data_IF_820428395128
#
_entry.id   IF_820428395128
#
_cell.length_a   1.000
_cell.length_b   1.000
_cell.length_c   1.000
_cell.angle_alpha   90.00
_cell.angle_beta   90.00
_cell.angle_gamma   90.00
#
_symmetry.space_group_name_H-M   'P 1'
#
loop_
_entity.id
_entity.type
_entity.pdbx_description
1 polymer ?
#
# COMPACT_ATOMS: atom_id res chain seq x y z
N UNK A 1 -39.56 -114.89 37.56
CA UNK A 1 -39.19 -113.27 38.40
C UNK A 1 -38.43 -112.53 37.57
N UNK A 2 -39.07 -111.62 36.63
CA UNK A 2 -39.25 -110.18 36.96
C UNK A 2 -37.91 -109.36 36.85
N UNK A 3 -37.62 -108.02 35.94
CA UNK A 3 -38.23 -107.23 35.80
C UNK A 3 -37.56 -106.61 34.65
N UNK A 4 -37.26 -106.03 33.47
CA UNK A 4 -38.78 -104.86 33.66
C UNK A 4 -38.05 -103.81 32.91
N UNK A 5 -38.00 -102.91 31.92
CA UNK A 5 -37.90 -101.56 31.07
C UNK A 5 -36.57 -101.32 30.64
N UNK A 6 -36.29 -100.97 29.14
CA UNK A 6 -36.68 -99.26 28.49
C UNK A 6 -35.71 -98.27 28.68
N UNK A 7 -35.65 -97.73 27.33
CA UNK A 7 -35.02 -96.38 27.02
C UNK A 7 -34.86 -96.13 26.15
N UNK A 8 -34.84 -96.42 24.15
CA UNK A 8 -35.18 -95.14 23.48
C UNK A 8 -34.41 -93.90 23.87
N UNK A 9 -34.14 -94.17 22.41
CA UNK A 9 -33.47 -92.74 21.56
C UNK A 9 -32.43 -92.21 22.08
N UNK A 10 -31.07 -92.45 21.47
CA UNK A 10 -29.94 -91.60 20.94
C UNK A 10 -29.69 -91.52 19.61
N UNK A 11 -30.44 -91.33 18.43
CA UNK A 11 -29.76 -90.74 17.39
C UNK A 11 -30.67 -89.34 17.28
N UNK A 12 -29.55 -88.00 17.32
CA UNK A 12 -29.71 -87.20 17.59
C UNK A 12 -28.88 -86.07 18.21
N UNK A 13 -27.33 -85.99 17.64
CA UNK A 13 -26.19 -85.63 17.82
C UNK A 13 -25.56 -84.67 16.55
N UNK A 14 -26.18 -85.26 15.06
CA UNK A 14 -26.20 -84.69 13.86
C UNK A 14 -26.47 -83.50 13.32
N UNK A 15 -27.97 -83.37 13.84
CA UNK A 15 -28.26 -81.63 13.39
C UNK A 15 -27.81 -80.69 13.90
N UNK A 16 -27.19 -80.49 15.19
CA UNK A 16 -26.92 -79.18 15.76
C UNK A 16 -25.74 -78.75 15.41
N UNK A 17 -24.72 -79.89 15.12
CA UNK A 17 -23.38 -79.87 14.83
C UNK A 17 -23.22 -79.43 13.58
N UNK A 18 -24.34 -79.87 12.76
CA UNK A 18 -24.05 -79.25 10.88
C UNK A 18 -24.65 -78.49 11.21
N UNK A 19 -25.63 -77.38 11.83
CA UNK A 19 -26.51 -76.00 11.99
C UNK A 19 -25.15 -75.27 12.35
N UNK A 20 -24.08 -75.78 13.66
CA UNK A 20 -23.41 -74.62 14.00
C UNK A 20 -22.00 -74.49 12.93
N UNK A 21 -21.84 -75.56 11.88
CA UNK A 21 -20.60 -75.11 11.37
C UNK A 21 -21.46 -74.66 9.85
N UNK A 22 -22.36 -74.72 9.40
CA UNK A 22 -23.19 -74.03 8.73
C UNK A 22 -23.02 -72.61 8.83
N UNK A 23 -23.66 -72.12 10.25
CA UNK A 23 -23.79 -70.77 10.82
C UNK A 23 -22.48 -70.58 10.81
N UNK A 24 -21.49 -71.14 11.30
CA UNK A 24 -19.81 -70.51 11.09
C UNK A 24 -19.56 -70.31 9.77
N UNK A 25 -19.73 -71.09 8.83
CA UNK A 25 -19.28 -70.85 7.79
C UNK A 25 -19.96 -69.81 6.83
N UNK A 26 -21.63 -69.27 6.93
CA UNK A 26 -22.08 -68.05 6.71
C UNK A 26 -21.60 -67.05 7.46
N UNK A 27 -21.09 -67.26 8.62
CA UNK A 27 -20.40 -66.22 9.31
C UNK A 27 -18.90 -65.87 8.67
N UNK A 28 -18.46 -66.53 8.13
CA UNK A 28 -16.94 -66.65 7.17
C UNK A 28 -17.16 -66.01 5.70
N UNK A 29 -18.15 -66.51 5.43
CA UNK A 29 -18.48 -65.45 3.74
C UNK A 29 -18.84 -64.39 3.94
N UNK A 30 -20.20 -63.79 4.77
CA UNK A 30 -20.35 -62.18 5.33
C UNK A 30 -19.01 -61.61 5.54
N UNK A 31 -18.30 -62.21 6.74
CA UNK A 31 -16.82 -61.63 7.01
C UNK A 31 -15.87 -61.63 5.70
N UNK A 32 -16.01 -62.45 4.99
CA UNK A 32 -15.19 -61.89 3.49
C UNK A 32 -15.56 -61.33 2.69
N UNK A 33 -17.23 -61.05 2.36
CA UNK A 33 -17.80 -60.41 1.88
C UNK A 33 -18.04 -58.99 2.41
N UNK A 34 -17.44 -58.53 3.74
CA UNK A 34 -16.89 -57.58 4.35
C UNK A 34 -15.90 -56.86 3.91
N UNK A 35 -14.61 -57.87 3.61
CA UNK A 35 -13.39 -57.48 3.91
C UNK A 35 -13.30 -56.81 2.15
N UNK A 36 -14.02 -58.01 1.26
CA UNK A 36 -14.23 -56.95 -0.06
C UNK A 36 -14.50 -56.25 -0.46
N UNK A 37 -15.93 -56.13 0.44
CA UNK A 37 -16.29 -54.75 0.57
C UNK A 37 -15.49 -53.72 0.99
N UNK A 38 -14.53 -53.77 2.20
CA UNK A 38 -14.01 -52.51 2.39
C UNK A 38 -12.68 -52.28 1.53
N UNK A 39 -12.07 -53.39 1.11
CA UNK A 39 -11.09 -53.06 -0.09
C UNK A 39 -11.88 -52.40 -0.91
N UNK A 40 -12.71 -52.27 -1.30
CA UNK A 40 -13.68 -51.61 -2.68
C UNK A 40 -13.46 -50.71 -2.36
N UNK A 41 -14.49 -49.94 -1.14
CA UNK A 41 -14.87 -48.78 -0.63
C UNK A 41 -12.96 -48.23 -0.48
N UNK A 42 -12.18 -48.74 0.38
CA UNK A 42 -10.96 -48.00 0.16
C UNK A 42 -10.13 -47.65 -0.77
N UNK A 43 -10.16 -48.46 -2.03
CA UNK A 43 -10.02 -48.18 -3.66
C UNK A 43 -10.16 -47.21 -3.81
N UNK A 44 -11.69 -47.26 -3.62
CA UNK A 44 -12.44 -46.16 -4.18
C UNK A 44 -12.17 -44.59 -3.51
N UNK A 45 -11.84 -44.52 -2.39
CA UNK A 45 -11.82 -43.41 -1.43
C UNK A 45 -10.31 -42.64 -2.10
N UNK A 46 -9.19 -43.83 -2.27
CA UNK A 46 -8.01 -43.74 -2.69
C UNK A 46 -8.32 -42.71 -4.11
N UNK A 47 -8.81 -43.13 -4.86
CA UNK A 47 -8.79 -42.76 -6.69
C UNK A 47 -9.84 -41.53 -6.05
N UNK A 48 -10.74 -41.05 -5.25
CA UNK A 48 -11.46 -40.02 -5.25
C UNK A 48 -10.46 -39.16 -4.85
N UNK A 49 -9.60 -39.38 -3.55
CA UNK A 49 -8.24 -38.52 -2.99
C UNK A 49 -7.49 -38.35 -3.97
N UNK A 50 -6.89 -38.69 -4.70
CA UNK A 50 -6.18 -38.57 -5.66
C UNK A 50 -6.28 -37.76 -7.03
N UNK A 51 -7.85 -37.97 -7.36
CA UNK A 51 -8.47 -37.02 -8.15
C UNK A 51 -9.13 -35.33 -7.66
N UNK A 52 -9.13 -35.61 -6.94
CA UNK A 52 -9.41 -34.33 -6.00
C UNK A 52 -8.21 -33.80 -5.81
N UNK A 53 -6.59 -34.33 -5.24
CA UNK A 53 -5.32 -33.61 -5.36
C UNK A 53 -4.82 -33.01 -6.57
N UNK A 54 -5.25 -34.19 -7.82
CA UNK A 54 -4.58 -33.57 -9.18
C UNK A 54 -5.48 -32.33 -9.69
N UNK A 55 -6.92 -32.44 -8.95
CA UNK A 55 -7.40 -31.11 -9.50
C UNK A 55 -7.32 -29.92 -9.02
N UNK A 56 -7.29 -30.25 -7.16
CA UNK A 56 -6.97 -28.91 -6.58
C UNK A 56 -5.41 -28.74 -7.53
N UNK A 57 -4.24 -28.82 -7.72
CA UNK A 57 -3.08 -28.85 -8.09
C UNK A 57 -3.23 -28.24 -9.55
N UNK A 58 -3.76 -28.56 -10.45
CA UNK A 58 -4.41 -28.03 -11.90
C UNK A 58 -5.36 -26.47 -11.83
N UNK A 59 -6.08 -26.53 -10.27
CA UNK A 59 -6.89 -25.19 -9.80
C UNK A 59 -5.80 -24.29 -9.57
N UNK A 60 -4.85 -24.84 -8.72
CA UNK A 60 -3.95 -23.53 -8.69
C UNK A 60 -2.79 -23.05 -9.12
N UNK A 61 -2.93 -24.23 -9.92
CA UNK A 61 -1.70 -23.50 -11.92
C UNK A 61 -2.39 -22.65 -12.49
N UNK A 62 -3.43 -22.79 -12.76
CA UNK A 62 -4.56 -21.87 -13.18
C UNK A 62 -5.03 -20.66 -12.56
N UNK A 63 -5.06 -20.78 -11.49
CA UNK A 63 -5.29 -19.68 -10.63
C UNK A 63 -3.96 -18.66 -10.70
N UNK A 64 -3.03 -19.06 -10.05
CA UNK A 64 -1.57 -18.62 -10.32
C UNK A 64 -1.48 -17.45 -11.73
N UNK A 65 -1.49 -18.78 -13.33
CA UNK A 65 -1.52 -18.38 -14.55
C UNK A 65 -2.37 -16.59 -14.31
N UNK A 66 -3.53 -16.63 -14.06
CA UNK A 66 -4.78 -15.78 -13.94
C UNK A 66 -4.36 -14.71 -13.46
N UNK A 67 -3.74 -14.55 -12.31
CA UNK A 67 -3.43 -13.51 -11.30
C UNK A 67 -2.07 -13.13 -12.16
N UNK A 68 -1.28 -13.96 -12.30
CA UNK A 68 0.23 -13.28 -13.32
C UNK A 68 -0.69 -11.87 -14.56
N UNK A 69 -1.07 -13.02 -15.06
CA UNK A 69 -2.08 -12.49 -16.32
C UNK A 69 -2.82 -10.86 -16.02
N UNK A 70 -3.74 -10.89 -14.83
CA UNK A 70 -4.51 -9.40 -14.21
C UNK A 70 -3.21 -8.66 -13.93
N UNK A 71 -1.63 -9.31 -13.44
CA UNK A 71 -1.15 -8.37 -13.12
C UNK A 71 -0.01 -7.60 -13.79
N UNK A 72 0.45 -8.39 -15.10
CA UNK A 72 0.67 -7.67 -16.42
C UNK A 72 -0.04 -6.65 -17.16
N UNK A 73 -1.54 -7.15 -17.05
CA UNK A 73 -2.12 -5.70 -17.34
C UNK A 73 -2.75 -4.68 -16.37
N UNK A 74 -2.32 -5.09 -14.78
CA UNK A 74 -2.63 -3.48 -14.02
C UNK A 74 -1.16 -2.72 -14.27
N UNK A 75 0.15 -3.29 -14.04
CA UNK A 75 1.35 -2.59 -15.12
C UNK A 75 1.01 -1.93 -16.22
N UNK A 76 0.36 -2.68 -16.92
CA UNK A 76 0.45 -1.62 -18.47
C UNK A 76 -0.74 -0.31 -18.09
N UNK A 77 -1.91 -0.94 -17.43
CA UNK A 77 -3.18 0.11 -17.64
C UNK A 77 -2.53 1.12 -16.52
N UNK A 78 -1.38 1.16 -15.73
CA UNK A 78 -0.57 2.20 -14.92
C UNK A 78 -0.06 3.59 -15.64
N UNK A 79 0.75 2.38 -16.86
CA UNK A 79 1.53 2.74 -17.66
C UNK A 79 1.09 3.60 -18.38
N UNK A 80 -0.25 3.47 -19.12
CA UNK A 80 -1.19 3.77 -20.38
C UNK A 80 -1.73 5.22 -19.33
N UNK A 81 -2.42 5.32 -18.30
CA UNK A 81 -2.98 6.06 -17.70
C UNK A 81 -2.26 7.35 -17.09
N UNK A 82 -0.92 6.89 -16.53
CA UNK A 82 0.12 8.11 -16.67
C UNK A 82 0.57 8.26 -18.02
N UNK A 83 0.71 8.27 -19.33
CA UNK A 83 0.35 8.74 -20.62
C UNK A 83 -0.75 9.71 -20.67
N UNK A 84 -1.74 8.89 -20.71
CA UNK A 84 -3.31 9.65 -20.70
C UNK A 84 -3.59 10.97 -20.09
N UNK A 85 -2.71 10.88 -18.70
CA UNK A 85 -2.67 12.11 -17.98
C UNK A 85 -1.46 13.01 -18.08
N UNK A 86 -0.18 12.65 -18.57
CA UNK A 86 0.57 13.67 -19.23
C UNK A 86 0.19 14.15 -20.07
N UNK A 87 -0.92 14.02 -21.05
CA UNK A 87 -0.90 14.58 -22.31
C UNK A 87 -2.20 15.21 -22.00
N UNK A 88 -3.13 15.09 -21.14
CA UNK A 88 -3.87 15.68 -20.67
C UNK A 88 -3.66 17.24 -19.53
N UNK A 89 -2.81 16.84 -19.15
CA UNK A 89 -1.97 18.20 -17.73
C UNK A 89 -0.80 19.17 -18.84
N UNK A 90 -1.98 19.92 -19.11
CA UNK A 90 -0.94 21.29 -19.71
C UNK A 90 0.16 21.49 -18.93
N UNK A 91 1.52 21.92 -18.91
CA UNK A 91 1.96 22.13 -18.80
C UNK A 91 2.23 23.82 -18.77
N UNK A 92 1.82 24.11 -16.88
CA UNK A 92 1.74 25.58 -17.22
C UNK A 92 3.40 26.18 -17.70
N UNK A 93 3.13 27.32 -18.64
CA UNK A 93 4.28 27.52 -19.43
C UNK A 93 6.00 27.85 -18.53
N UNK A 94 6.63 27.05 -19.29
CA UNK A 94 7.91 27.00 -18.73
C UNK A 94 8.80 27.94 -18.14
N UNK A 95 8.56 27.83 -16.97
CA UNK A 95 8.94 29.74 -16.33
C UNK A 95 10.92 29.35 -16.51
N UNK A 96 11.56 30.38 -17.42
CA UNK A 96 12.85 30.50 -16.88
C UNK A 96 13.05 31.67 -15.58
N UNK A 97 13.09 31.07 -14.77
CA UNK A 97 14.15 31.86 -13.35
C UNK A 97 15.33 31.88 -13.11
N UNK A 98 16.38 31.24 -14.32
CA UNK A 98 17.45 31.77 -14.20
C UNK A 98 17.86 32.76 -14.48
N UNK A 99 18.31 32.96 -13.63
CA UNK A 99 19.66 33.66 -12.83
C UNK A 99 19.81 33.87 -11.57
N UNK A 100 20.81 33.96 -11.42
CA UNK A 100 21.14 35.18 -10.28
C UNK A 100 20.72 36.24 -9.69
N UNK A 101 20.24 36.71 -10.26
CA UNK A 101 19.95 37.91 -10.96
C UNK A 101 18.04 38.07 -10.38
N UNK A 102 17.54 36.68 -10.58
CA UNK A 102 15.92 37.08 -10.30
C UNK A 102 16.23 36.24 -8.35
N UNK A 103 16.95 35.61 -7.96
CA UNK A 103 17.01 35.44 -6.54
C UNK A 103 17.39 36.62 -5.87
N UNK A 104 18.46 37.65 -6.44
CA UNK A 104 18.66 38.96 -6.18
C UNK A 104 17.36 39.44 -5.61
N UNK A 105 17.23 39.73 -6.72
CA UNK A 105 15.62 40.34 -6.97
C UNK A 105 14.66 40.43 -5.85
N UNK A 106 14.37 38.92 -5.74
CA UNK A 106 13.65 38.24 -4.80
C UNK A 106 13.63 38.64 -3.53
N UNK A 107 14.73 38.66 -2.62
CA UNK A 107 15.94 39.54 -1.62
C UNK A 107 15.64 40.71 -1.42
N UNK A 108 15.54 41.70 -2.65
CA UNK A 108 15.12 42.76 -2.43
C UNK A 108 13.93 43.59 -2.35
N UNK A 109 12.70 42.78 -3.10
CA UNK A 109 11.42 42.50 -2.91
C UNK A 109 11.02 42.15 -1.51
N UNK A 110 11.74 41.39 -0.88
CA UNK A 110 11.41 41.37 0.65
C UNK A 110 11.58 42.58 1.39
N UNK A 111 12.30 43.19 1.41
CA UNK A 111 12.84 44.58 2.31
C UNK A 111 11.70 45.26 1.88
N UNK A 112 10.83 45.45 0.96
CA UNK A 112 9.55 46.32 0.62
C UNK A 112 8.41 46.00 1.41
N UNK A 113 8.83 44.91 2.65
CA UNK A 113 7.62 44.66 3.41
C UNK A 113 7.02 43.41 2.72
N UNK A 114 5.69 43.75 2.71
CA UNK A 114 3.91 42.74 2.90
C UNK A 114 4.03 43.47 1.20
N UNK A 115 4.29 43.96 0.49
CA UNK A 115 4.04 44.15 -0.65
C UNK A 115 4.82 43.37 -1.72
N UNK A 116 6.26 43.45 -1.16
CA UNK A 116 7.52 42.80 -1.50
C UNK A 116 7.26 41.38 -1.78
N UNK A 117 7.02 40.75 -0.52
CA UNK A 117 6.35 39.69 -0.02
C UNK A 117 5.18 39.12 -1.12
N UNK A 118 4.29 39.97 -1.34
CA UNK A 118 3.20 39.34 -3.00
C UNK A 118 3.77 39.69 -3.56
N UNK A 119 5.12 40.59 -4.18
CA UNK A 119 5.27 40.16 -5.78
C UNK A 119 6.25 38.80 -5.70
N UNK A 120 6.98 38.46 -4.72
CA UNK A 120 7.81 37.08 -4.48
C UNK A 120 6.81 36.02 -4.93
N UNK A 121 5.24 36.11 -4.22
CA UNK A 121 4.41 34.98 -4.08
C UNK A 121 3.65 34.88 -5.66
N UNK A 122 3.70 36.35 -6.22
CA UNK A 122 3.22 36.45 -7.52
C UNK A 122 3.91 35.82 -8.73
N UNK A 123 4.96 35.74 -8.66
CA UNK A 123 6.29 35.53 -9.60
C UNK A 123 6.38 34.09 -9.56
N UNK A 124 5.89 33.35 -8.63
CA UNK A 124 6.57 32.46 -8.11
C UNK A 124 4.90 31.28 -8.83
N UNK A 125 3.88 31.55 -8.68
CA UNK A 125 2.83 31.44 -9.53
C UNK A 125 2.04 30.18 -9.11
N UNK A 126 2.55 30.01 -7.85
CA UNK A 126 1.72 29.19 -6.68
C UNK A 126 0.41 29.43 -6.09
N UNK A 127 -0.12 30.74 -6.41
CA UNK A 127 -1.04 31.13 -6.02
C UNK A 127 -2.14 31.20 -6.92
N UNK A 128 -3.43 30.29 -6.52
CA UNK A 128 -4.25 29.74 -8.03
C UNK A 128 -5.76 30.70 -6.93
N UNK A 129 -5.96 31.76 -8.12
CA UNK A 129 -7.61 32.35 -7.91
C UNK A 129 -7.85 33.00 -9.27
N UNK A 130 -9.33 32.51 -9.42
CA UNK A 130 -9.96 32.99 -10.54
C UNK A 130 -9.83 34.70 -10.85
N UNK A 131 -9.82 35.57 -9.55
CA UNK A 131 -9.71 36.80 -9.70
C UNK A 131 -8.78 37.53 -10.34
N UNK A 132 -9.24 38.97 -10.98
CA UNK A 132 -8.34 39.34 -12.15
C UNK A 132 -6.67 39.95 -11.34
N UNK A 133 -5.91 40.01 -12.01
CA UNK A 133 -4.50 40.07 -11.73
C UNK A 133 -4.19 41.13 -10.44
N UNK A 134 -4.98 42.59 -10.23
CA UNK A 134 -4.85 43.34 -8.78
C UNK A 134 -5.38 42.92 -7.61
N UNK A 135 -6.90 42.32 -8.01
CA UNK A 135 -7.49 41.82 -6.52
C UNK A 135 -6.68 40.76 -6.25
N UNK A 136 -6.27 39.71 -7.22
CA UNK A 136 -4.87 38.54 -6.72
C UNK A 136 -3.83 38.90 -5.90
N UNK A 137 -2.87 40.13 -6.68
CA UNK A 137 -1.99 40.97 -5.62
C UNK A 137 -1.99 41.34 -4.54
N UNK A 138 -3.33 42.36 -4.34
CA UNK A 138 -4.36 42.48 -2.84
C UNK A 138 -3.79 41.36 -2.06
N UNK A 139 -4.83 40.77 -2.27
CA UNK A 139 -4.64 39.51 -1.30
C UNK A 139 -3.84 38.80 -1.04
N UNK A 140 -2.44 38.66 -1.64
CA UNK A 140 -1.04 38.20 -1.84
C UNK A 140 -0.48 39.24 -0.62
N UNK A 141 -1.12 40.57 -0.52
CA UNK A 141 -0.68 41.58 0.27
C UNK A 141 -1.25 41.66 1.83
N UNK A 142 -2.73 41.48 1.31
CA UNK A 142 -3.04 40.95 2.96
C UNK A 142 -2.55 39.81 3.43
N UNK A 143 -2.57 38.73 2.73
CA UNK A 143 -1.41 37.24 3.41
C UNK A 143 -0.72 37.20 3.71
N UNK A 144 0.34 38.51 2.83
CA UNK A 144 1.87 38.88 3.87
C UNK A 144 2.16 39.69 5.03
N UNK A 145 0.94 40.44 5.26
CA UNK A 145 0.71 41.62 6.32
C UNK A 145 0.22 40.38 7.50
N UNK A 146 -0.85 39.51 7.23
CA UNK A 146 -1.29 38.78 8.48
C UNK A 146 0.01 37.93 8.73
N UNK A 147 1.13 37.51 8.22
CA UNK A 147 2.36 36.93 8.76
C UNK A 147 2.21 35.41 9.41
N UNK A 148 2.97 34.63 10.06
CA UNK A 148 3.18 33.48 10.51
C UNK A 148 1.69 33.55 11.44
N UNK A 149 0.13 33.36 11.02
CA UNK A 149 -0.97 32.79 11.55
C UNK A 149 -1.31 30.95 11.36
N UNK A 150 -1.00 30.53 11.77
CA UNK A 150 -1.06 29.14 11.64
C UNK A 150 -3.03 28.73 11.61
N UNK A 151 -3.74 30.04 11.59
CA UNK A 151 -5.12 29.88 11.44
C UNK A 151 -5.32 30.15 9.51
N UNK A 152 -4.29 30.40 8.79
CA UNK A 152 -5.10 30.72 7.61
C UNK A 152 -4.03 30.21 6.76
N UNK A 153 -4.58 29.68 5.74
CA UNK A 153 -4.23 29.19 4.54
C UNK A 153 -4.21 29.98 3.59
N UNK A 154 -3.45 29.83 2.56
CA UNK A 154 -2.91 30.45 1.03
C UNK A 154 -3.56 29.57 0.56
N UNK A 155 -4.25 30.23 -0.86
CA UNK A 155 -5.07 29.43 -1.76
C UNK A 155 -3.53 28.62 -2.73
N UNK A 156 -2.85 28.02 -2.04
CA UNK A 156 -2.00 27.39 -2.74
C UNK A 156 -1.52 25.69 -2.41
N UNK A 157 -0.42 25.62 -2.78
CA UNK A 157 -0.34 24.15 -2.25
C UNK A 157 1.00 23.86 -1.34
N UNK A 158 0.40 24.67 0.01
CA UNK A 158 0.77 24.90 1.28
C UNK A 158 0.22 24.79 2.17
N UNK A 159 0.73 24.16 2.81
CA UNK A 159 0.29 24.01 4.49
C UNK A 159 0.84 24.77 5.44
N UNK A 160 0.12 26.21 5.62
CA UNK A 160 1.20 26.71 6.78
C UNK A 160 0.78 26.15 8.03
N UNK A 161 -0.08 26.32 8.88
CA UNK A 161 0.23 25.48 10.29
C UNK A 161 1.56 24.14 10.25
N UNK A 162 1.52 23.40 9.30
CA UNK A 162 2.50 22.23 9.28
C UNK A 162 3.99 23.04 9.14
N UNK A 163 4.03 23.92 7.79
CA UNK A 163 5.23 24.92 7.73
C UNK A 163 5.43 25.69 8.90
N UNK A 164 4.76 26.04 10.06
CA UNK A 164 4.93 27.14 11.26
C UNK A 164 5.18 25.86 12.01
N UNK A 165 4.88 24.51 12.43
CA UNK A 165 5.19 23.10 13.31
C UNK A 165 6.80 23.23 13.03
N UNK A 166 7.20 23.02 11.58
CA UNK A 166 8.85 22.86 11.64
C UNK A 166 9.66 24.44 11.68
N UNK A 167 8.55 25.58 11.51
CA UNK A 167 9.48 26.82 11.63
C UNK A 167 8.93 27.93 13.01
N UNK A 168 8.78 26.70 13.85
CA UNK A 168 8.55 27.95 15.19
C UNK A 168 8.88 29.05 15.22
N UNK A 169 9.81 29.91 14.79
CA UNK A 169 10.64 30.92 14.60
C UNK A 169 9.89 31.68 14.36
N UNK A 170 8.55 31.40 12.95
CA UNK A 170 8.09 32.54 12.13
C UNK A 170 6.55 32.46 13.09
N UNK A 171 6.26 31.75 14.05
CA UNK A 171 4.78 31.91 14.52
C UNK A 171 4.77 33.19 14.97
N UNK A 172 3.40 33.66 15.00
CA UNK A 172 2.92 35.31 15.15
C UNK A 172 3.47 35.93 14.97
N UNK A 173 4.62 35.69 14.01
CA UNK A 173 5.71 36.74 13.06
C UNK A 173 5.23 37.75 12.27
N UNK A 174 5.83 39.04 11.61
CA UNK A 174 5.37 39.58 10.61
C UNK A 174 6.02 38.71 8.81
N UNK A 175 6.67 37.45 9.32
CA UNK A 175 7.09 37.18 8.38
C UNK A 175 6.20 36.52 7.64
N UNK A 176 5.98 36.49 6.48
CA UNK A 176 4.54 35.56 5.66
C UNK A 176 5.69 34.51 5.37
N UNK A 177 4.83 32.92 5.71
CA UNK A 177 5.45 31.58 6.01
C UNK A 177 5.79 30.86 4.09
N UNK A 178 4.54 31.92 3.13
CA UNK A 178 4.90 31.31 1.87
C UNK A 178 5.61 31.81 1.30
N UNK A 179 5.68 33.05 1.47
CA UNK A 179 7.25 33.85 0.64
C UNK A 179 8.84 33.36 1.20
N UNK A 180 8.53 33.11 2.73
CA UNK A 180 10.02 32.45 3.58
C UNK A 180 10.28 31.25 3.12
N UNK A 181 9.56 30.36 2.69
CA UNK A 181 9.63 28.99 1.92
C UNK A 181 9.98 29.32 0.69
N UNK A 182 9.96 30.68 -0.23
CA UNK A 182 10.12 30.82 -1.75
C UNK A 182 12.03 31.09 -1.43
N UNK A 183 12.24 32.12 -0.81
CA UNK A 183 13.46 32.75 -0.40
C UNK A 183 14.35 31.64 0.25
N UNK A 184 13.81 30.97 1.80
CA UNK A 184 14.86 30.19 2.42
C UNK A 184 14.56 28.89 2.37
N UNK A 185 12.98 28.71 3.01
CA UNK A 185 12.70 27.28 3.74
C UNK A 185 13.16 26.17 2.39
N UNK A 186 12.70 26.36 1.13
CA UNK A 186 13.28 25.59 0.08
C UNK A 186 14.38 24.94 0.08
N UNK A 187 15.70 26.05 0.50
CA UNK A 187 16.92 25.70 0.33
C UNK A 187 17.00 24.83 1.85
N UNK A 188 16.60 25.13 2.49
CA UNK A 188 16.98 24.85 4.26
C UNK A 188 16.23 23.29 4.02
N UNK A 189 15.38 22.85 3.07
CA UNK A 189 14.76 21.42 3.20
C UNK A 189 13.55 21.41 4.01
N UNK A 190 12.64 22.61 4.40
CA UNK A 190 11.48 22.51 4.96
C UNK A 190 10.50 22.21 4.15
N UNK A 191 9.60 21.07 4.59
CA UNK A 191 8.68 20.66 3.59
C UNK A 191 7.31 21.82 3.95
N UNK A 192 6.74 22.48 2.70
CA UNK A 192 5.82 23.32 2.97
C UNK A 192 4.28 22.39 2.67
N UNK A 193 4.32 21.06 2.44
CA UNK A 193 3.07 20.60 2.39
C UNK A 193 3.43 18.97 3.20
N UNK A 194 2.65 18.38 4.35
CA UNK A 194 2.60 17.27 4.39
C UNK A 194 3.14 15.83 3.39
N UNK A 195 1.93 16.24 2.39
CA UNK A 195 2.22 15.37 1.05
C UNK A 195 3.26 15.66 0.02
N UNK A 196 4.60 16.47 0.38
CA UNK A 196 5.22 17.08 -0.32
C UNK A 196 6.82 17.28 0.57
N UNK A 197 7.59 16.30 -0.11
CA UNK A 197 9.03 16.31 0.33
C UNK A 197 10.25 16.75 0.28
N UNK A 198 10.37 17.93 0.48
CA UNK A 198 11.22 18.88 -0.26
C UNK A 198 12.52 17.94 -0.23
N UNK A 199 13.19 17.41 0.41
CA UNK A 199 14.58 17.06 0.01
C UNK A 199 14.77 15.83 -0.91
N UNK A 200 13.09 14.75 -0.72
CA UNK A 200 13.34 13.84 -1.53
C UNK A 200 12.98 14.33 -3.28
N UNK A 201 12.00 15.61 -2.95
CA UNK A 201 11.92 15.88 -4.31
C UNK A 201 13.06 16.50 -5.26
N UNK A 202 13.92 17.07 -4.48
CA UNK A 202 14.80 17.56 -4.65
C UNK A 202 16.20 17.05 -5.22
N UNK A 203 16.62 15.72 -4.73
CA UNK A 203 17.22 14.60 -4.94
C UNK A 203 16.87 14.08 -5.92
N UNK A 204 15.74 13.78 -6.28
CA UNK A 204 15.29 12.96 -7.55
C UNK A 204 15.14 14.20 -8.83
N UNK A 205 14.97 15.31 -8.88
CA UNK A 205 14.88 16.06 -9.98
C UNK A 205 16.03 17.42 -10.10
N UNK A 206 16.98 17.02 -8.99
CA UNK A 206 18.15 18.52 -9.10
C UNK A 206 18.77 18.83 -10.45
N UNK A 207 18.48 18.23 -11.24
CA UNK A 207 19.19 18.73 -12.80
C UNK A 207 18.21 19.50 -13.21
N UNK A 208 16.85 19.05 -13.13
CA UNK A 208 15.87 20.26 -13.73
C UNK A 208 15.47 21.30 -13.06
N UNK A 209 15.95 21.14 -11.55
CA UNK A 209 16.20 22.09 -10.19
C UNK A 209 17.18 23.29 -10.49
N UNK A 210 18.31 22.69 -10.95
CA UNK A 210 19.69 23.61 -11.76
C UNK A 210 19.23 24.05 -12.89
N UNK A 211 18.48 23.42 -14.01
CA UNK A 211 18.06 24.20 -15.15
C UNK A 211 16.97 25.16 -15.06
N UNK A 212 16.00 25.20 -14.43
CA UNK A 212 14.83 25.92 -14.01
C UNK A 212 15.21 26.96 -13.25
N UNK A 213 15.61 26.82 -12.20
CA UNK A 213 15.90 27.99 -10.89
C UNK A 213 14.60 27.96 -9.78
N UNK A 214 13.70 27.01 -9.84
CA UNK A 214 12.67 27.59 -9.08
C UNK A 214 12.86 26.26 -8.09
N UNK A 215 12.23 26.32 -6.61
CA UNK A 215 12.09 25.93 -5.66
C UNK A 215 11.68 24.65 -6.22
N UNK A 216 11.40 23.44 -5.46
CA UNK A 216 10.71 22.02 -5.42
C UNK A 216 9.70 22.40 -5.76
N UNK A 217 8.77 22.93 -4.66
CA UNK A 217 7.53 23.00 -4.81
C UNK A 217 6.78 23.88 -6.20
N UNK A 218 7.96 25.07 -6.60
CA UNK A 218 7.22 25.79 -8.11
C UNK A 218 7.12 24.99 -9.31
N UNK A 219 9.09 23.93 -9.01
CA UNK A 219 8.57 22.89 -10.26
C UNK A 219 7.89 22.00 -10.26
N UNK A 220 7.40 21.61 -8.76
CA UNK A 220 6.24 20.46 -8.91
C UNK A 220 5.18 20.60 -9.64
N UNK A 221 4.60 22.22 -9.23
CA UNK A 221 3.38 22.73 -9.31
C UNK A 221 3.28 22.85 -10.47
N UNK A 222 4.29 23.17 -11.59
CA UNK A 222 4.35 23.96 -12.97
C UNK A 222 4.49 22.27 -14.04
N UNK A 223 5.51 22.15 -13.65
CA UNK A 223 6.26 20.94 -14.59
C UNK A 223 5.77 19.37 -14.08
N UNK A 224 6.34 19.32 -12.81
CA UNK A 224 6.41 17.70 -12.21
C UNK A 224 5.60 17.12 -12.18
N UNK A 225 3.95 17.74 -11.61
CA UNK A 225 3.17 17.16 -11.57
C UNK A 225 2.22 16.90 -12.86
N UNK A 226 2.68 17.18 -13.53
CA UNK A 226 2.35 17.78 -15.12
C UNK A 226 3.16 16.21 -15.94
N UNK A 227 4.05 15.89 -15.65
CA UNK A 227 5.53 15.11 -15.92
C UNK A 227 4.89 13.92 -14.99
N UNK A 228 3.71 13.63 -13.84
CA UNK A 228 4.05 12.82 -13.28
C UNK A 228 5.01 11.75 -12.04
N UNK A 229 5.67 13.08 -11.81
CA UNK A 229 6.59 12.96 -10.70
C UNK A 229 6.18 13.00 -9.28
N UNK A 230 6.72 12.29 -8.57
CA UNK A 230 6.25 12.16 -6.75
C UNK A 230 6.96 12.78 -6.14
N UNK A 231 5.88 14.06 -5.67
CA UNK A 231 6.25 15.07 -4.73
C UNK A 231 6.68 14.59 -2.86
N UNK A 232 6.11 13.17 -3.09
CA UNK A 232 7.23 12.39 -1.86
C UNK A 232 6.99 11.10 -1.67
N UNK A 233 8.02 9.77 -0.47
CA UNK A 233 7.49 8.85 -1.10
C UNK A 233 6.68 7.77 -0.68
N UNK A 234 6.15 8.67 0.15
CA UNK A 234 4.45 7.84 0.11
C UNK A 234 3.33 8.47 -0.68
N UNK A 235 3.45 9.19 -1.80
CA UNK A 235 3.12 9.47 -2.88
C UNK A 235 3.18 8.84 -4.39
N UNK A 236 3.07 7.92 -5.14
CA UNK A 236 2.95 7.38 -6.32
C UNK A 236 2.04 7.74 -7.15
N UNK A 237 2.53 9.00 -8.10
CA UNK A 237 1.41 9.56 -8.90
C UNK A 237 1.05 8.78 -9.65
N UNK A 238 1.70 7.76 -10.43
CA UNK A 238 1.60 6.49 -11.41
C UNK A 238 0.08 5.38 -11.00
N UNK A 239 0.49 5.07 -9.65
CA UNK A 239 -0.10 4.65 -9.01
C UNK A 239 -1.70 4.76 -8.74
N UNK A 240 -1.49 6.27 -8.45
CA UNK A 240 -2.65 7.22 -7.89
C UNK A 240 -3.94 7.84 -8.91
N UNK A 241 -3.36 7.73 -10.48
CA UNK A 241 -3.50 8.47 -11.39
C UNK A 241 -4.61 7.11 -11.90
N UNK A 242 -3.58 6.21 -11.81
CA UNK A 242 -4.35 4.89 -12.37
C UNK A 242 -6.40 4.51 -11.75
N UNK A 243 -6.24 5.12 -10.29
CA UNK A 243 -7.51 5.09 -9.54
C UNK A 243 -8.47 6.04 -9.88
N UNK A 244 -8.04 7.34 -10.43
CA UNK A 244 -8.84 8.15 -10.71
C UNK A 244 -8.88 8.84 -12.05
N UNK A 245 -9.44 8.14 -12.85
CA UNK A 245 -10.03 8.46 -14.77
C UNK A 245 -10.31 9.71 -14.50
N UNK A 246 -11.28 10.37 -14.12
CA UNK A 246 -11.41 12.04 -13.70
C UNK A 246 -10.17 12.76 -13.58
N UNK A 247 -9.17 12.07 -12.83
CA UNK A 247 -7.94 12.98 -12.44
C UNK A 247 -7.11 13.10 -14.55
N UNK A 248 -7.41 11.71 -15.17
CA UNK A 248 -6.65 11.60 -16.24
C UNK A 248 -7.56 12.47 -16.85
N UNK A 249 -8.49 12.85 -16.97
CA UNK A 249 -9.49 13.76 -17.87
C UNK A 249 -8.50 15.44 -18.08
N UNK A 250 -9.02 15.87 -16.05
CA UNK A 250 -8.71 16.85 -16.06
C UNK A 250 -7.61 17.08 -16.07
N UNK A 251 -6.24 16.26 -15.76
CA UNK A 251 -5.02 17.03 -15.86
C UNK A 251 -4.87 17.58 -14.66
N UNK A 252 -5.41 17.66 -13.40
CA UNK A 252 -5.31 18.42 -12.29
C UNK A 252 -3.99 18.02 -11.57
N UNK A 253 -3.63 18.50 -10.52
CA UNK A 253 -2.54 18.05 -9.58
C UNK A 253 -2.85 17.52 -8.73
N UNK A 254 -1.71 16.07 -8.56
CA UNK A 254 -2.68 14.78 -8.52
C UNK A 254 -2.73 15.04 -6.70
N UNK A 255 -2.43 15.70 -6.11
CA UNK A 255 -2.06 16.37 -4.35
C UNK A 255 -3.28 17.23 -4.31
N UNK A 256 -3.90 17.78 -5.23
CA UNK A 256 -5.31 18.87 -4.66
C UNK A 256 -6.04 18.03 -4.66
N UNK A 257 -6.39 16.86 -6.11
CA UNK A 257 -7.04 16.09 -6.03
C UNK A 257 -7.44 14.92 -4.92
N UNK A 258 -6.29 14.77 -4.82
CA UNK A 258 -6.38 13.80 -3.67
C UNK A 258 -6.79 14.30 -1.98
N UNK A 259 -6.53 15.76 -1.61
CA UNK A 259 -6.83 16.33 -0.66
C UNK A 259 -8.61 16.93 -0.86
N UNK A 260 -9.17 16.98 -2.22
CA UNK A 260 -10.12 17.33 -2.98
C UNK A 260 -11.40 16.27 -2.46
N UNK A 261 -11.20 14.99 -3.05
CA UNK A 261 -12.48 14.46 -3.41
C UNK A 261 -11.58 12.94 -3.26
N UNK A 262 -9.76 12.46 -3.47
CA UNK A 262 -9.23 11.01 -3.49
C UNK A 262 -9.52 10.63 -1.84
N UNK A 263 -9.19 11.10 -0.81
CA UNK A 263 -8.92 10.84 0.45
C UNK A 263 -10.23 10.15 0.86
N UNK A 264 -11.58 11.25 0.14
CA UNK A 264 -12.88 10.55 0.71
C UNK A 264 -13.67 9.80 -0.05
N UNK A 265 -12.76 9.33 -1.20
CA UNK A 265 -13.19 7.85 -2.15
C UNK A 265 -12.49 6.79 -1.75
N UNK A 266 -11.42 6.86 -0.65
CA UNK A 266 -10.90 5.94 -0.28
C UNK A 266 -9.89 5.00 -1.37
N UNK A 267 -8.79 6.50 -1.87
CA UNK A 267 -7.92 6.19 -3.41
C UNK A 267 -6.82 6.33 -2.56
N UNK A 268 -5.85 4.77 -2.43
CA UNK A 268 -4.58 5.09 -2.14
C UNK A 268 -3.49 5.57 -3.02
N UNK A 269 -2.84 6.68 -2.48
CA UNK A 269 -1.51 7.27 -2.55
C UNK A 269 -0.31 6.43 -3.29
N UNK A 270 -0.30 5.47 -2.46
CA UNK A 270 0.94 4.74 -2.92
C UNK A 270 0.44 2.76 -2.25
N UNK A 271 1.26 2.19 -3.03
CA UNK A 271 0.88 0.76 -2.47
C UNK A 271 0.96 -0.02 -1.26
N UNK A 272 1.90 0.86 -0.62
CA UNK A 272 2.81 0.78 0.93
C UNK A 272 1.60 1.41 1.71
N UNK A 273 0.87 2.01 1.28
CA UNK A 273 -0.61 3.03 2.12
C UNK A 273 -1.95 2.70 2.09
N UNK A 274 -2.53 1.57 2.68
CA UNK A 274 -3.87 1.07 2.33
C UNK A 274 -4.93 1.92 3.06
N UNK A 275 -5.47 3.18 2.24
CA UNK A 275 -6.53 4.10 2.08
C UNK A 275 -7.56 3.28 2.54
N UNK A 276 -8.42 2.20 2.53
CA UNK A 276 -9.42 1.90 2.98
C UNK A 276 -9.33 0.89 4.63
N UNK A 277 -7.84 0.46 4.82
CA UNK A 277 -7.58 -0.30 5.83
C UNK A 277 -7.38 0.44 7.13
N UNK A 278 -6.24 1.92 6.63
CA UNK A 278 -6.05 2.87 7.59
C UNK A 278 -6.70 3.57 8.33
N UNK A 279 -8.20 4.20 7.05
CA UNK A 279 -9.59 4.44 7.87
C UNK A 279 -10.09 3.74 8.55
N UNK A 280 -10.26 2.81 8.63
CA UNK A 280 -11.05 2.06 9.34
C UNK A 280 -10.18 1.63 10.95
N UNK A 281 -9.37 1.95 10.80
CA UNK A 281 -8.53 2.09 12.35
C UNK A 281 -8.59 3.18 12.74
N UNK A 282 -8.05 4.60 12.44
CA UNK A 282 -9.44 5.81 12.54
C UNK A 282 -10.70 5.83 13.38
N UNK A 283 -11.26 5.43 12.41
CA UNK A 283 -12.92 5.40 12.36
C UNK A 283 -13.25 5.02 13.83
N UNK A 284 -12.05 3.57 14.20
CA UNK A 284 -12.30 2.74 15.77
C UNK A 284 -12.34 3.52 16.23
N UNK A 285 -11.05 4.53 16.56
CA UNK A 285 -10.47 5.08 17.12
C UNK A 285 -10.83 6.43 17.69
N UNK A 286 -12.25 6.68 17.13
CA UNK A 286 -13.05 8.08 17.35
C UNK A 286 -12.66 9.32 17.01
N UNK A 287 -11.21 9.25 16.00
CA UNK A 287 -10.56 10.36 15.39
C UNK A 287 -11.10 10.38 13.90
N UNK A 288 -11.66 11.75 13.60
CA UNK A 288 -12.05 11.89 12.44
C UNK A 288 -11.79 13.37 11.91
N UNK A 289 -11.46 13.41 10.43
CA UNK A 289 -11.40 14.76 9.88
C UNK A 289 -10.83 15.35 9.17
N UNK A 290 -9.35 14.55 9.12
CA UNK A 290 -8.24 14.80 7.94
C UNK A 290 -8.31 13.60 6.87
N UNK A 291 -7.70 13.92 5.90
CA UNK A 291 -7.37 13.08 4.83
C UNK A 291 -6.17 11.94 5.22
N UNK A 292 -6.73 10.66 4.95
CA UNK A 292 -6.38 9.46 5.49
C UNK A 292 -4.41 9.43 5.43
N UNK A 293 -3.78 9.99 4.58
CA UNK A 293 -2.35 10.18 4.39
C UNK A 293 -1.71 11.25 5.12
N UNK A 294 -2.77 12.56 5.58
CA UNK A 294 -2.02 13.59 6.05
C UNK A 294 -2.44 13.09 7.55
N UNK A 295 -3.57 12.83 7.94
CA UNK A 295 -3.27 12.11 9.48
C UNK A 295 -2.58 11.38 9.90
N UNK A 296 -2.43 10.40 8.75
CA UNK A 296 -1.05 9.23 9.33
C UNK A 296 0.43 10.11 9.49
N UNK A 297 0.83 11.04 8.49
CA UNK A 297 2.52 11.62 8.54
C UNK A 297 2.25 12.44 9.79
N UNK A 298 0.66 12.90 10.21
CA UNK A 298 1.04 14.09 11.15
C UNK A 298 1.04 13.37 12.48
N UNK A 299 0.20 12.33 12.84
CA UNK A 299 -0.16 11.71 14.30
C UNK A 299 -0.07 10.05 13.99
N UNK A 300 -0.90 9.58 13.14
CA UNK A 300 -1.23 8.05 12.88
C UNK A 300 0.05 7.37 12.71
N UNK A 301 1.01 7.49 12.18
CA UNK A 301 2.60 7.17 12.39
C UNK A 301 3.01 6.89 14.03
N UNK A 302 3.08 8.19 14.61
CA UNK A 302 3.27 8.07 15.82
C UNK A 302 3.00 7.71 17.12
N UNK A 303 1.27 7.29 16.59
CA UNK A 303 0.29 6.94 17.47
C UNK A 303 0.10 5.05 16.87
N UNK A 304 1.12 4.96 16.16
CA UNK A 304 1.41 3.27 15.78
C UNK A 304 0.64 2.86 14.85
N UNK A 305 -0.36 3.56 14.41
CA UNK A 305 -1.15 2.93 13.48
C UNK A 305 -0.59 2.65 12.20
N UNK A 306 -1.58 1.24 11.63
CA UNK A 306 -0.61 0.70 10.68
C UNK A 306 -1.15 1.25 8.83
N UNK A 307 -0.12 1.85 8.29
CA UNK A 307 -1.01 2.37 6.93
C UNK A 307 -1.64 1.56 5.92
N UNK A 308 -0.61 -0.02 6.43
CA UNK A 308 -0.92 -1.02 5.73
C UNK A 308 -0.79 -2.29 6.24
N UNK A 309 -1.42 -3.78 5.80
CA UNK A 309 -1.41 -4.57 6.68
C UNK A 309 -0.19 -5.26 6.83
N UNK A 310 0.70 -5.50 5.69
CA UNK A 310 2.19 -5.98 5.65
C UNK A 310 3.10 -4.51 6.45
N UNK A 311 3.43 -3.48 6.81
CA UNK A 311 3.68 -2.48 7.82
C UNK A 311 3.24 -2.13 8.87
N UNK A 312 4.30 -2.54 9.70
CA UNK A 312 4.16 -1.92 11.19
C UNK A 312 5.21 -1.13 11.99
N UNK A 313 4.41 0.07 11.73
CA UNK A 313 5.53 1.41 12.58
C UNK A 313 6.29 1.22 13.65
N UNK A 314 5.03 0.89 14.35
CA UNK A 314 6.04 0.29 16.49
C UNK A 314 7.01 -0.95 15.79
N UNK A 315 6.80 -2.08 15.55
CA UNK A 315 7.47 -2.66 15.36
C UNK A 315 8.91 -2.54 14.72
N UNK A 316 8.76 -1.89 13.62
CA UNK A 316 9.86 -1.27 12.75
C UNK A 316 10.90 -0.71 13.45
N UNK A 317 10.27 0.70 13.95
CA UNK A 317 11.04 1.05 14.93
C UNK A 317 11.77 0.85 16.13
N UNK A 318 10.93 -0.63 16.46
CA UNK A 318 11.52 -1.49 18.15
C UNK A 318 12.73 -2.42 17.52
N UNK A 319 12.64 -2.78 15.86
CA UNK A 319 13.56 -3.91 15.65
C UNK A 319 15.03 -3.11 15.05
N UNK A 320 14.67 -1.59 14.69
CA UNK A 320 15.44 -0.89 14.00
C UNK A 320 15.79 0.36 14.50
N UNK A 321 16.33 0.35 16.27
CA UNK A 321 17.00 1.79 16.59
C UNK A 321 17.03 2.35 16.10
N UNK A 322 18.26 2.54 14.74
CA UNK A 322 19.23 3.50 14.06
C UNK A 322 18.43 4.00 12.89
N UNK A 323 17.24 3.16 12.60
CA UNK A 323 16.17 3.67 11.84
C UNK A 323 15.65 4.70 12.61
N UNK A 324 14.76 4.34 13.85
CA UNK A 324 14.31 5.51 14.34
C UNK A 324 14.95 6.79 15.13
N UNK A 325 16.26 6.55 15.19
CA UNK A 325 17.66 7.39 15.22
C UNK A 325 17.56 8.92 14.20
N UNK A 326 17.50 8.42 13.18
CA UNK A 326 17.38 8.86 11.73
C UNK A 326 16.76 10.09 12.01
N UNK A 327 15.21 10.03 12.71
CA UNK A 327 14.48 11.25 13.00
C UNK A 327 13.37 11.07 11.73
N UNK A 328 13.75 9.92 10.74
CA UNK A 328 12.42 9.92 9.66
C UNK A 328 11.11 9.35 9.98
N UNK A 329 10.05 9.55 9.48
CA UNK A 329 9.46 8.43 9.30
C UNK A 329 9.17 6.96 9.28
N UNK A 330 8.77 6.14 9.75
CA UNK A 330 8.70 4.66 9.85
C UNK A 330 9.08 4.04 7.87
N UNK A 331 8.13 4.64 7.58
CA UNK A 331 7.48 3.83 6.31
C UNK A 331 8.08 4.48 4.82
N UNK A 332 8.60 5.99 5.13
CA UNK A 332 9.51 6.93 4.60
C UNK A 332 11.05 6.03 5.01
N UNK A 333 11.11 5.69 5.77
CA UNK A 333 12.48 4.82 5.87
C UNK A 333 12.45 3.53 5.48
N UNK A 334 11.76 3.35 5.46
CA UNK A 334 11.80 1.52 4.44
C UNK A 334 12.00 1.50 3.02
N UNK A 335 11.05 2.55 2.71
CA UNK A 335 10.85 3.14 1.18
C UNK A 335 12.14 3.36 0.77
N UNK A 336 13.27 4.87 1.37
CA UNK A 336 14.10 5.42 0.65
C UNK A 336 15.27 4.42 1.09
N UNK A 337 15.74 3.54 2.06
CA UNK A 337 16.32 3.04 2.82
C UNK A 337 16.39 1.61 3.29
N UNK A 338 15.52 1.07 4.09
CA UNK A 338 15.59 0.06 5.03
C UNK A 338 15.34 -1.05 3.94
N UNK A 339 13.84 -0.76 2.66
CA UNK A 339 13.48 -1.97 2.15
C UNK A 339 14.77 -2.61 1.40
N UNK A 340 15.74 -1.24 0.91
CA UNK A 340 17.05 -1.92 -0.12
C UNK A 340 18.17 -2.31 0.72
N UNK A 341 18.53 -2.04 2.17
CA UNK A 341 19.15 -2.62 2.97
C UNK A 341 18.53 -4.12 3.41
N UNK A 342 17.61 -4.53 2.99
CA UNK A 342 17.26 -6.19 3.28
C UNK A 342 16.22 -6.28 4.64
N UNK A 343 16.03 -4.72 4.77
CA UNK A 343 15.40 -4.69 6.28
C UNK A 343 13.59 -5.36 6.29
N UNK A 344 13.17 -5.96 7.19
CA UNK A 344 11.64 -6.46 7.07
C UNK A 344 10.41 -5.48 7.77
N UNK A 345 9.71 -5.08 7.20
CA UNK A 345 8.65 -3.66 7.67
C UNK A 345 7.56 -4.44 8.23
N UNK A 346 7.80 -5.74 9.24
CA UNK A 346 6.75 -5.74 10.08
C UNK A 346 6.78 -7.76 10.02
N UNK A 347 5.96 -8.23 11.07
CA UNK A 347 6.15 -10.33 11.26
C UNK A 347 5.83 -10.13 10.45
N UNK A 348 4.43 -9.88 9.88
CA UNK A 348 4.11 -10.68 8.39
C UNK A 348 4.95 -10.75 7.02
N UNK A 349 5.71 -10.08 6.95
CA UNK A 349 6.90 -9.78 5.75
C UNK A 349 8.52 -10.28 5.81
N UNK A 350 8.95 -10.90 5.69
CA UNK A 350 10.43 -11.21 5.22
C UNK A 350 11.19 -11.10 4.54
N UNK A 351 12.04 -10.05 4.09
CA UNK A 351 12.78 -9.12 3.35
C UNK A 351 13.17 -10.03 2.89
N UNK A 352 14.42 -10.75 3.31
CA UNK A 352 15.64 -11.94 2.73
C UNK A 352 14.88 -13.43 2.12
N UNK A 353 13.59 -13.41 2.89
CA UNK A 353 12.83 -14.82 2.21
C UNK A 353 12.31 -14.46 1.29
N UNK A 354 11.84 -13.31 0.71
CA UNK A 354 11.43 -12.52 -0.46
C UNK A 354 12.13 -13.01 -1.50
N UNK A 355 13.17 -12.15 -1.11
CA UNK A 355 14.37 -12.25 -1.78
C UNK A 355 15.08 -13.54 -2.92
N UNK A 356 14.84 -14.42 -1.68
CA UNK A 356 16.03 -15.72 -1.58
C UNK A 356 14.26 -16.37 -2.67
N UNK A 357 13.42 -15.90 -2.58
CA UNK A 357 12.35 -17.08 -3.70
C UNK A 357 11.72 -16.48 -4.72
N UNK A 358 12.54 -14.78 -5.08
CA UNK A 358 12.26 -14.67 -6.19
C UNK A 358 12.90 -15.27 -7.44
N UNK A 359 11.80 -15.61 -7.95
CA UNK A 359 12.73 -16.55 -9.73
C UNK A 359 13.39 -15.30 -10.60
N UNK A 360 13.12 -14.50 -10.70
CA UNK A 360 13.97 -13.29 -11.82
C UNK A 360 14.53 -12.24 -10.87
N UNK A 361 14.87 -12.85 -9.63
CA UNK A 361 15.25 -11.78 -8.64
C UNK A 361 14.67 -10.28 -8.65
N UNK A 362 15.29 -9.59 -7.33
CA UNK A 362 14.98 -7.93 -7.66
C UNK A 362 15.27 -7.35 -8.70
N UNK A 363 14.08 -6.39 -9.32
CA UNK A 363 14.15 -5.60 -10.49
C UNK A 363 15.34 -4.14 -10.06
N UNK A 364 16.30 -3.97 -10.55
CA UNK A 364 17.39 -2.93 -10.00
C UNK A 364 16.49 -1.51 -9.03
N UNK A 365 16.88 -0.93 -8.37
CA UNK A 365 16.12 -0.18 -7.50
C UNK A 365 15.06 -0.14 -7.21
N UNK A 366 14.11 -1.67 -6.95
CA UNK A 366 12.99 -1.87 -6.41
C UNK A 366 13.08 -1.93 -4.82
N UNK A 367 12.20 -1.78 -4.47
CA UNK A 367 11.85 -1.89 -2.72
C UNK A 367 11.36 -3.46 -2.88
N UNK A 368 11.32 -4.29 -1.73
CA UNK A 368 10.89 -5.66 -1.90
C UNK A 368 9.65 -5.69 -1.31
N UNK A 369 9.47 -4.87 -0.44
CA UNK A 369 7.58 -4.79 -0.39
C UNK A 369 7.06 -4.37 -1.34
N UNK A 370 7.54 -3.27 -2.33
CA UNK A 370 6.66 -2.74 -3.31
C UNK A 370 6.59 -3.70 -4.74
N UNK A 371 7.92 -4.30 -4.92
CA UNK A 371 8.16 -5.47 -5.81
C UNK A 371 6.65 -6.70 -5.42
N UNK A 372 6.67 -6.94 -3.93
CA UNK A 372 5.51 -7.77 -3.97
C UNK A 372 4.14 -7.36 -4.07
N UNK A 373 3.89 -6.51 -3.67
CA UNK A 373 2.42 -5.50 -3.88
C UNK A 373 2.41 -5.61 -5.27
N UNK A 374 3.25 -5.30 -6.22
CA UNK A 374 3.25 -4.65 -7.39
C UNK A 374 3.61 -5.92 -8.17
N UNK A 375 2.70 -7.06 -8.07
CA UNK A 375 3.01 -8.38 -8.91
C UNK A 375 3.96 -9.35 -8.71
N UNK A 376 4.97 -9.15 -7.85
CA UNK A 376 6.16 -9.87 -7.06
C UNK A 376 5.63 -11.40 -6.43
N UNK A 377 4.36 -11.26 -5.39
CA UNK A 377 4.20 -11.92 -5.06
C UNK A 377 3.21 -13.10 -5.85
N UNK A 378 3.32 -13.23 -7.04
CA UNK A 378 3.10 -13.96 -7.78
C UNK A 378 4.09 -14.75 -8.54
N UNK A 379 5.43 -14.08 -8.57
CA UNK A 379 6.57 -14.83 -9.39
C UNK A 379 7.48 -15.38 -8.12
N UNK A 380 7.29 -16.16 -7.61
CA UNK A 380 8.26 -16.56 -6.43
C UNK A 380 7.70 -18.02 -6.92
N UNK A 381 9.12 -18.42 -6.54
CA UNK A 381 9.57 -20.43 -6.34
C UNK A 381 8.64 -21.17 -5.90
N UNK A 382 8.36 -20.69 -4.71
CA UNK A 382 7.50 -20.96 -3.98
C UNK A 382 6.55 -20.68 -3.60
N UNK A 383 5.43 -20.70 -4.32
CA UNK A 383 4.13 -19.92 -4.32
C UNK A 383 3.41 -19.39 -3.23
N UNK A 384 3.75 -19.83 -1.86
CA UNK A 384 3.14 -19.96 -0.58
C UNK A 384 4.07 -19.83 0.33
N UNK A 385 4.76 -18.33 0.60
CA UNK A 385 4.46 -18.06 1.74
C UNK A 385 3.82 -18.20 3.21
N UNK A 386 3.82 -19.39 4.29
CA UNK A 386 3.30 -19.86 4.91
C UNK A 386 1.79 -19.86 5.29
N UNK A 387 1.22 -20.93 4.10
CA UNK A 387 -0.28 -21.10 4.23
C UNK A 387 -0.02 -22.39 3.32
N UNK A 388 -0.69 -23.52 3.67
CA UNK A 388 -1.45 -24.80 2.98
C UNK A 388 -1.77 -24.93 2.02
N UNK A 389 -1.50 -25.62 0.77
CA UNK A 389 -2.42 -25.69 -0.63
C UNK A 389 -4.24 -25.66 -0.49
N UNK A 390 -4.20 -26.40 0.41
CA UNK A 390 -5.96 -26.80 1.17
C UNK A 390 -6.56 -24.84 0.94
N UNK A 391 -5.84 -24.24 1.81
CA UNK A 391 -6.45 -23.04 2.26
C UNK A 391 -6.38 -22.09 1.10
N UNK A 392 -5.33 -22.06 0.54
CA UNK A 392 -5.08 -21.02 -0.77
C UNK A 392 -6.73 -21.39 -2.06
N UNK A 393 -6.78 -22.15 -2.48
CA UNK A 393 -8.57 -22.67 -3.13
C UNK A 393 -9.56 -22.25 -2.32
N UNK A 394 -9.62 -22.12 -1.42
CA UNK A 394 -10.99 -21.74 -0.27
C UNK A 394 -11.00 -20.38 -0.66
N UNK A 395 -9.73 -19.58 -0.82
CA UNK A 395 -9.63 -17.96 -0.65
C UNK A 395 -9.56 -17.39 -2.00
N UNK A 396 -9.21 -18.60 -3.19
CA UNK A 396 -9.77 -18.13 -4.83
C UNK A 396 -10.48 -17.39 -5.13
N UNK A 397 -11.78 -17.18 -4.53
CA UNK A 397 -12.81 -16.20 -4.88
C UNK A 397 -12.64 -14.77 -4.45
N UNK A 398 -11.65 -14.61 -2.60
CA UNK A 398 -11.44 -13.29 -3.11
C UNK A 398 -10.62 -12.84 -3.46
N UNK A 399 -9.41 -13.72 -4.03
CA UNK A 399 -8.75 -13.10 -4.80
C UNK A 399 -9.13 -12.35 -6.31
N UNK A 400 -10.47 -13.15 -6.72
CA UNK A 400 -11.17 -13.15 -7.96
C UNK A 400 -11.66 -11.42 -7.67
N UNK A 401 -12.34 -11.13 -6.43
CA UNK A 401 -12.77 -9.76 -6.46
C UNK A 401 -11.95 -8.85 -6.11
N UNK A 402 -10.83 -8.61 -5.24
CA UNK A 402 -9.93 -7.58 -4.36
C UNK A 402 -8.61 -7.94 -5.00
N UNK A 403 -8.14 -6.97 -5.27
CA UNK A 403 -6.73 -6.93 -6.00
C UNK A 403 -5.49 -7.70 -5.09
N UNK A 404 -5.71 -7.99 -4.06
CA UNK A 404 -5.10 -8.09 -2.85
C UNK A 404 -3.77 -9.32 -3.18
N UNK A 405 -2.64 -9.17 -2.64
CA UNK A 405 -1.59 -10.11 -2.32
C UNK A 405 -1.77 -11.32 -1.21
N UNK A 406 -1.43 -12.23 -1.21
CA UNK A 406 -1.76 -13.20 -0.46
C UNK A 406 -1.31 -13.21 1.22
N UNK A 407 -0.12 -12.53 1.37
CA UNK A 407 0.11 -12.69 2.42
C UNK A 407 -0.88 -10.75 3.13
N UNK A 408 -1.19 -9.63 2.52
CA UNK A 408 -2.29 -8.82 2.54
C UNK A 408 -3.43 -9.06 3.10
N UNK A 409 -3.91 -10.74 2.32
CA UNK A 409 -5.06 -11.11 2.73
C UNK A 409 -5.17 -11.59 4.31
N UNK A 410 -3.67 -12.69 4.22
CA UNK A 410 -4.27 -13.22 5.56
C UNK A 410 -3.77 -11.95 6.97
N UNK A 411 -2.93 -11.02 6.64
CA UNK A 411 -2.93 -10.33 7.33
C UNK A 411 -4.50 -9.06 7.93
N UNK A 412 -4.98 -8.98 7.12
CA UNK A 412 -6.19 -8.37 7.08
C UNK A 412 -6.83 -9.70 8.04
N UNK A 413 -7.24 -10.37 8.05
CA UNK A 413 -8.00 -11.55 8.99
C UNK A 413 -7.16 -12.41 10.14
N UNK A 414 -6.00 -11.64 10.15
CA UNK A 414 -5.79 -12.43 11.36
C UNK A 414 -5.14 -11.39 12.60
N UNK A 415 -5.26 -10.32 12.39
CA UNK A 415 -5.12 -9.42 13.36
C UNK A 415 -3.34 -9.27 13.70
N UNK A 416 -2.99 -9.34 14.27
CA UNK A 416 -1.51 -8.99 15.15
C UNK A 416 -0.74 -10.78 15.30
N UNK A 417 -1.71 -11.44 15.28
CA UNK A 417 -1.01 -12.95 15.33
C UNK A 417 -0.91 -13.34 13.95
N UNK A 418 0.34 -13.52 13.70
CA UNK A 418 1.10 -14.40 12.42
C UNK A 418 0.83 -15.73 12.52
N UNK A 419 0.54 -16.59 11.23
CA UNK A 419 0.44 -17.36 11.18
C UNK A 419 1.81 -18.31 11.62
N UNK A 420 2.21 -19.33 12.73
CA UNK A 420 2.91 -19.85 13.36
C UNK A 420 3.35 -20.89 11.78
N UNK A 421 4.58 -20.57 11.86
CA UNK A 421 5.50 -20.99 11.20
C UNK A 421 5.96 -22.81 10.83
#
# INVERSE_FOLDING_TARGET
MKEGRAIMAADNGAPAALEDIQATGALIDKVEALARLCSTLQGASQRVSTESGLNRSRLGAALAEALLARQALEVEARALALVGYRAAARPLARPRRYNRIARRVDNVLDRLGSIGRALVIARSGLWRSSDGRVARLRAMAAYARRGGDPALQPPALFDQDWYLRARADLSGGRASPLAHYLLHGAGEGVDPHPLFDTEFYRQQNAAQLGETGLTPLEHFVRVGAGEGRDPHPLFDVAYYVRQAPDLIASGENPILHYVREGATRGLSPHPLFAADYYADQVARSGEGGAPSLIHYLAVGSRDGLKPHPLFDPAWYRGRYPDADASGREPLVHFLVAGGFEGRSPGPWFDTARYVAQRVEGLPPGCNPLVDYLQGGAWRISEPWLGCPDAGFLDLAAEFAGRPLTPLELWARRGGDQTPSA
#
